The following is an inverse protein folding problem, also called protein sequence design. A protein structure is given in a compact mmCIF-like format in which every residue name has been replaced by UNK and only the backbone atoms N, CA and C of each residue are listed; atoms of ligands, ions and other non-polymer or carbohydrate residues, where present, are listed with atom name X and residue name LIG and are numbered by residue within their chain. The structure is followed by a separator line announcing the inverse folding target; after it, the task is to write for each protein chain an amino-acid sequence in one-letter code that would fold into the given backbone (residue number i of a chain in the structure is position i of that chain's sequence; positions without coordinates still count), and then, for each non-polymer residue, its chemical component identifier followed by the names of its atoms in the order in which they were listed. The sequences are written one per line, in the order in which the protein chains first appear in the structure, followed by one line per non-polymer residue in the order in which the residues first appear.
data_IF_709604043631
#
_entry.id   IF_709604043631
#
_cell.length_a   1.000
_cell.length_b   1.000
_cell.length_c   1.000
_cell.angle_alpha   90.00
_cell.angle_beta   90.00
_cell.angle_gamma   90.00
#
_symmetry.space_group_name_H-M   'P 1'
#
loop_
_entity.id
_entity.type
_entity.pdbx_description
1 polymer ?
#
# COMPACT_ATOMS: atom_id res chain seq x y z
N UNK A 1 42.17 23.64 10.60
CA UNK A 1 42.30 22.57 11.45
C UNK A 1 40.73 22.22 12.13
N UNK A 2 40.29 22.90 12.71
CA UNK A 2 38.90 23.28 13.67
C UNK A 2 37.37 22.86 12.97
N UNK A 3 38.02 23.78 11.69
CA UNK A 3 36.49 24.09 10.49
C UNK A 3 36.58 23.01 9.53
N UNK A 4 37.50 22.06 9.20
CA UNK A 4 37.32 21.81 8.60
C UNK A 4 36.81 20.28 9.28
N UNK A 5 37.16 19.57 10.31
CA UNK A 5 36.39 18.92 11.18
C UNK A 5 34.94 19.14 11.36
N UNK A 6 34.36 20.41 11.29
CA UNK A 6 32.96 20.93 11.32
C UNK A 6 32.31 20.88 9.93
N UNK A 7 32.89 21.08 8.87
CA UNK A 7 32.90 20.81 7.67
C UNK A 7 32.30 19.47 7.20
N UNK A 8 33.25 18.20 7.76
CA UNK A 8 33.16 17.17 7.91
C UNK A 8 32.05 16.39 8.61
N UNK A 9 31.62 17.25 9.85
CA UNK A 9 30.98 16.59 10.56
C UNK A 9 29.33 16.80 10.08
N UNK A 10 29.58 18.42 9.33
CA UNK A 10 27.91 18.47 8.82
C UNK A 10 27.87 17.94 7.78
N UNK A 11 28.37 17.35 7.11
CA UNK A 11 28.62 16.66 5.42
C UNK A 11 27.78 15.05 5.65
N UNK A 12 28.33 14.64 6.99
CA UNK A 12 28.08 13.28 7.29
C UNK A 12 26.86 13.09 7.71
N UNK A 13 26.14 14.71 8.73
CA UNK A 13 24.85 14.43 9.16
C UNK A 13 23.43 14.33 8.17
N UNK A 14 24.06 15.67 7.24
CA UNK A 14 23.24 15.50 5.67
C UNK A 14 23.39 13.98 4.63
N UNK A 15 24.07 13.54 5.01
CA UNK A 15 24.11 12.36 3.81
C UNK A 15 23.07 11.60 4.69
N UNK A 16 23.18 11.23 5.93
CA UNK A 16 21.99 10.08 6.86
C UNK A 16 21.48 10.48 6.77
N UNK A 17 20.82 11.65 6.42
CA UNK A 17 19.29 12.08 6.53
C UNK A 17 18.40 11.52 5.46
N UNK A 18 19.24 11.88 3.97
CA UNK A 18 18.22 11.53 2.78
C UNK A 18 18.11 9.89 2.38
N UNK A 19 18.96 8.86 3.20
CA UNK A 19 18.23 7.33 3.03
C UNK A 19 16.94 6.72 3.55
N UNK A 20 16.40 7.87 4.14
CA UNK A 20 15.23 7.73 4.90
C UNK A 20 13.69 7.80 3.89
N UNK A 21 13.75 8.06 2.74
CA UNK A 21 12.48 8.61 2.13
C UNK A 21 12.43 7.52 1.47
N UNK A 22 13.07 6.37 1.28
CA UNK A 22 12.71 5.10 0.32
C UNK A 22 11.10 4.52 0.81
N UNK A 23 10.25 4.76 0.28
CA UNK A 23 9.17 3.66 0.48
C UNK A 23 7.91 3.94 0.97
N UNK A 24 6.93 5.06 1.46
CA UNK A 24 5.87 4.81 1.69
C UNK A 24 5.11 4.01 0.90
N UNK A 25 4.38 2.98 1.81
CA UNK A 25 3.81 2.21 0.97
C UNK A 25 2.24 3.01 0.46
N UNK A 26 1.95 2.95 -0.96
CA UNK A 26 0.52 3.46 -1.23
C UNK A 26 -0.54 2.59 -0.94
N UNK A 27 -1.46 3.59 -0.21
CA UNK A 27 -2.54 2.99 0.30
C UNK A 27 -3.91 2.84 -0.76
N UNK A 28 -4.65 1.74 -0.84
CA UNK A 28 -5.43 1.64 -1.65
C UNK A 28 -6.34 1.78 -0.74
N UNK A 29 -7.27 2.07 -1.15
CA UNK A 29 -8.58 2.32 -1.17
C UNK A 29 -9.81 1.55 -1.46
N UNK A 30 -10.85 1.13 -0.68
CA UNK A 30 -12.34 0.31 -1.24
C UNK A 30 -13.20 1.25 -1.93
N UNK A 31 -13.53 0.97 -3.54
CA UNK A 31 -14.32 2.18 -3.98
C UNK A 31 -15.65 1.91 -3.69
N UNK A 32 -16.03 0.36 -3.32
CA UNK A 32 -16.81 -0.37 -3.12
C UNK A 32 -17.24 -1.07 -1.81
N UNK A 33 -18.23 -0.91 -0.86
CA UNK A 33 -18.28 -1.99 0.51
C UNK A 33 -19.20 -2.45 0.74
N UNK A 34 -18.59 -3.72 1.07
CA UNK A 34 -19.51 -5.18 1.18
C UNK A 34 -18.63 -6.38 1.93
N UNK A 35 -19.25 -7.98 2.05
CA UNK A 35 -18.48 -8.68 2.87
C UNK A 35 -17.41 -9.05 1.94
N UNK A 36 -16.30 -8.71 2.55
CA UNK A 36 -14.94 -9.45 2.17
C UNK A 36 -14.77 -10.94 1.33
N UNK A 37 -14.82 -11.56 0.00
CA UNK A 37 -14.91 -13.10 -0.26
C UNK A 37 -13.47 -13.67 -0.47
N UNK A 38 -12.44 -12.55 -1.15
CA UNK A 38 -11.67 -13.07 -1.33
C UNK A 38 -10.49 -11.40 -1.30
N UNK A 39 -8.59 -11.81 -0.77
CA UNK A 39 -8.07 -11.16 -0.65
C UNK A 39 -6.68 -11.38 -1.32
N UNK A 40 -6.27 -10.70 -2.08
CA UNK A 40 -4.90 -11.15 -2.49
C UNK A 40 -3.84 -11.29 -1.51
N UNK A 41 -2.98 -12.06 -1.53
CA UNK A 41 -1.80 -12.90 -0.34
C UNK A 41 -0.88 -11.56 -0.58
N UNK A 42 -0.36 -11.31 0.85
CA UNK A 42 0.72 -10.20 0.70
C UNK A 42 2.07 -10.94 0.14
N UNK A 43 3.02 -9.79 -0.40
CA UNK A 43 4.18 -9.79 -1.34
C UNK A 43 3.48 -10.56 -3.45
N UNK A 44 2.38 -10.29 -3.69
CA UNK A 44 1.95 -10.33 -4.48
C UNK A 44 2.41 -9.43 -6.08
N UNK A 45 2.77 -9.71 -7.05
CA UNK A 45 3.34 -9.20 -7.53
C UNK A 45 1.67 -8.30 -8.05
N UNK A 46 1.49 -7.33 -8.70
CA UNK A 46 0.04 -6.79 -8.88
C UNK A 46 0.61 -5.29 -10.33
N UNK A 47 -0.60 -5.35 -11.10
CA UNK A 47 -0.33 -4.43 -11.93
C UNK A 47 -1.65 -3.54 -11.96
N UNK A 48 -1.32 -2.00 -12.77
CA UNK A 48 -2.99 -1.35 -12.62
C UNK A 48 -4.12 -1.80 -13.20
N UNK A 49 -4.84 -1.79 -12.59
CA UNK A 49 -6.17 -2.62 -12.78
C UNK A 49 -6.46 -3.83 -12.07
N UNK A 50 -5.23 -4.28 -11.44
CA UNK A 50 -5.10 -5.73 -10.98
C UNK A 50 -6.73 -6.16 -9.67
N UNK A 51 -7.12 -6.98 -9.76
CA UNK A 51 -7.88 -7.22 -8.83
C UNK A 51 -7.52 -7.35 -6.91
N UNK A 52 -7.21 -6.66 -6.21
CA UNK A 52 -6.88 -6.80 -5.03
C UNK A 52 -8.16 -7.48 -3.68
N UNK A 53 -9.06 -6.76 -4.21
CA UNK A 53 -10.25 -7.51 -2.76
C UNK A 53 -11.14 -7.55 -3.75
N UNK A 54 -12.30 -8.58 -3.52
CA UNK A 54 -13.29 -8.94 -3.90
C UNK A 54 -14.23 -8.86 -2.53
N UNK A 55 -16.08 -8.45 -2.59
CA UNK A 55 -16.74 -8.58 -1.90
C UNK A 55 -17.78 -9.14 -2.16
N UNK A 56 -18.48 -10.03 -1.68
CA UNK A 56 -20.25 -9.66 -1.99
C UNK A 56 -20.95 -8.47 -1.60
N UNK A 57 -22.11 -8.00 -1.97
CA UNK A 57 -22.92 -6.65 -1.96
C UNK A 57 -23.81 -7.26 -1.43
N UNK A 58 -24.67 -6.37 -0.58
CA UNK A 58 -26.28 -6.92 -0.26
C UNK A 58 -26.85 -7.23 -1.08
N UNK A 59 -26.61 -6.75 -2.36
CA UNK A 59 -27.58 -7.43 -3.33
C UNK A 59 -27.12 -8.72 -4.24
N UNK A 60 -25.99 -9.35 -3.40
CA UNK A 60 -25.73 -10.84 -3.32
C UNK A 60 -24.73 -10.70 -5.02
N UNK A 61 -24.43 -9.71 -5.26
CA UNK A 61 -23.04 -9.30 -6.56
C UNK A 61 -21.84 -9.22 -6.15
N UNK A 62 -21.15 -10.53 -6.39
CA UNK A 62 -19.72 -10.01 -6.54
C UNK A 62 -19.48 -9.11 -6.99
N UNK A 63 -18.05 -8.23 -6.47
CA UNK A 63 -17.34 -6.94 -7.07
C UNK A 63 -16.06 -6.79 -6.94
N UNK A 64 -14.94 -6.23 -7.62
CA UNK A 64 -13.58 -5.94 -6.66
C UNK A 64 -14.01 -4.69 -6.08
N UNK A 65 -13.79 -4.90 -4.67
CA UNK A 65 -14.00 -3.97 -4.15
C UNK A 65 -12.43 -3.23 -4.09
N UNK A 66 -11.67 -3.32 -4.53
CA UNK A 66 -10.56 -2.59 -4.79
C UNK A 66 -9.73 -3.13 -5.81
N UNK A 67 -8.86 -2.17 -6.62
CA UNK A 67 -8.40 -2.66 -7.76
C UNK A 67 -6.65 -1.44 -8.19
N UNK A 68 -5.80 -2.04 -8.22
CA UNK A 68 -4.84 -1.26 -7.85
C UNK A 68 -4.37 -0.33 -8.94
N UNK A 69 -3.79 1.09 -8.68
CA UNK A 69 -3.63 2.18 -9.55
C UNK A 69 -2.71 2.20 -10.35
N UNK A 70 -1.44 1.62 -9.53
CA UNK A 70 -0.41 1.09 -10.33
C UNK A 70 0.38 -0.18 -9.97
N UNK A 71 1.94 -0.38 -10.79
CA UNK A 71 2.40 -1.65 -10.36
C UNK A 71 3.10 -1.72 -9.64
N UNK A 72 3.03 -2.70 -8.90
CA UNK A 72 4.26 -2.86 -7.77
C UNK A 72 3.92 -4.16 -6.92
N UNK A 73 4.04 -4.58 -5.58
CA UNK A 73 4.18 -5.36 -4.77
C UNK A 73 3.28 -5.25 -3.15
N UNK A 74 2.29 -5.76 -3.24
CA UNK A 74 1.82 -5.88 -2.26
C UNK A 74 2.24 -6.21 -1.01
N UNK A 75 2.57 -4.61 0.16
CA UNK A 75 3.36 -5.08 1.35
C UNK A 75 2.22 -5.11 2.39
N UNK A 76 1.45 -5.01 2.36
CA UNK A 76 0.31 -5.31 3.49
C UNK A 76 -0.85 -5.35 3.22
N UNK A 77 -1.56 -6.40 4.02
CA UNK A 77 -3.15 -6.21 3.88
C UNK A 77 -3.65 -6.39 4.64
N UNK A 78 -4.77 -5.32 5.04
CA UNK A 78 -5.37 -4.37 6.15
C UNK A 78 -6.97 -5.53 6.87
N UNK A 79 -7.00 -6.37 5.39
CA UNK A 79 -8.79 -6.82 5.70
C UNK A 79 -8.47 -8.06 5.41
N UNK A 80 -9.44 -9.22 6.03
CA UNK A 80 -9.63 -9.98 5.77
C UNK A 80 -10.75 -11.12 5.25
N UNK A 81 -10.56 -11.77 4.53
CA UNK A 81 -11.77 -12.94 3.92
C UNK A 81 -13.07 -12.53 5.08
N UNK A 82 -14.46 -12.68 5.15
CA UNK A 82 -15.55 -12.62 6.17
C UNK A 82 -15.71 -11.26 6.49
N UNK A 83 -14.57 -10.42 6.33
CA UNK A 83 -14.73 -9.05 7.04
C UNK A 83 -16.11 -8.35 6.58
N UNK A 84 -16.32 -7.26 7.30
CA UNK A 84 -17.48 -6.00 6.31
C UNK A 84 -16.75 -5.02 6.26
N UNK A 85 -16.39 -4.56 5.13
CA UNK A 85 -15.61 -3.06 4.60
C UNK A 85 -16.83 -2.11 3.71
N UNK A 86 -16.25 -0.90 4.11
CA UNK A 86 -16.72 0.29 3.57
C UNK A 86 -15.90 0.74 2.64
N UNK A 87 -16.88 1.87 1.52
CA UNK A 87 -16.20 2.55 0.64
C UNK A 87 -15.19 3.54 1.38
N UNK A 88 -13.99 4.09 0.93
CA UNK A 88 -13.18 4.75 1.18
C UNK A 88 -12.17 3.93 2.20
N UNK A 89 -12.27 2.61 2.87
CA UNK A 89 -11.61 1.94 3.65
C UNK A 89 -10.58 1.73 2.59
N UNK A 90 -8.87 1.80 3.69
CA UNK A 90 -7.96 0.90 3.44
C UNK A 90 -7.82 -0.38 3.52
N UNK A 91 -7.78 -1.09 2.03
CA UNK A 91 -7.83 -2.82 2.20
C UNK A 91 -6.52 -3.04 2.25
N UNK A 92 -5.69 -2.48 1.34
CA UNK A 92 -4.09 -2.83 0.76
C UNK A 92 -3.62 -1.86 1.05
N UNK A 93 -1.74 -1.81 1.30
CA UNK A 93 -0.81 -1.12 0.73
C UNK A 93 -0.28 -1.81 -0.31
N UNK A 94 0.53 -0.94 -0.98
CA UNK A 94 0.81 -1.45 -2.81
C UNK A 94 2.69 -0.64 -2.33
N UNK A 95 3.51 -1.34 -2.24
CA UNK A 95 4.87 -0.59 -2.68
C UNK A 95 4.82 -0.82 -3.96
N UNK A 96 5.16 0.58 -4.48
CA UNK A 96 5.23 0.95 -5.99
C UNK A 96 7.03 0.72 -6.34
N UNK A 97 6.70 -0.31 -7.63
CA UNK A 97 8.01 -0.66 -8.32
C UNK A 97 9.27 0.67 -9.03
#
# INVERSE_FOLDING_TARGET
MRRIYLAAALLILTAAGGLLWRCMPVPVNAVVGGKVTWVIPKGSEVREGSELVRISTLTGGEIAAARSKTEGTVSEVCVREGDSIVSGAVVVRIDKK
#
